data_IF_059956414073
#
_entry.id   IF_059956414073
#
_cell.length_a   1.000
_cell.length_b   1.000
_cell.length_c   1.000
_cell.angle_alpha   90.00
_cell.angle_beta   90.00
_cell.angle_gamma   90.00
#
_symmetry.space_group_name_H-M   'P 1'
#
loop_
_entity.id
_entity.type
_entity.pdbx_description
1 polymer ?
#
# COMPACT_ATOMS: atom_id res chain seq x y z
N UNK A 1 -3.24 -22.10 -17.97
CA UNK A 1 -2.75 -20.97 -16.98
C UNK A 1 -2.29 -19.74 -18.19
N UNK A 2 -3.09 -18.81 -18.42
CA UNK A 2 -2.42 -17.68 -18.99
C UNK A 2 -0.96 -16.99 -18.75
N UNK A 3 -0.77 -16.02 -19.67
CA UNK A 3 0.71 -15.57 -18.80
C UNK A 3 0.25 -14.11 -17.96
N UNK A 4 0.92 -14.15 -16.97
CA UNK A 4 0.84 -12.97 -15.88
C UNK A 4 1.59 -11.88 -16.82
N UNK A 5 1.66 -11.00 -17.07
CA UNK A 5 2.68 -10.10 -17.49
C UNK A 5 2.00 -8.10 -16.86
N UNK A 6 3.34 -7.72 -16.58
CA UNK A 6 3.09 -6.14 -15.62
C UNK A 6 3.96 -5.29 -16.55
N UNK A 7 3.77 -4.06 -17.41
CA UNK A 7 4.57 -3.17 -17.25
C UNK A 7 4.45 -1.80 -16.67
N UNK A 8 5.53 -1.42 -15.83
CA UNK A 8 5.60 -0.54 -14.81
C UNK A 8 6.37 0.98 -15.37
N UNK A 9 5.85 1.98 -14.88
CA UNK A 9 6.91 3.33 -15.28
C UNK A 9 6.44 3.91 -14.25
N UNK A 10 7.40 4.85 -13.39
CA UNK A 10 7.09 5.75 -12.40
C UNK A 10 8.28 6.54 -11.96
N UNK A 11 8.48 7.63 -11.88
CA UNK A 11 9.27 8.64 -10.99
C UNK A 11 9.11 8.97 -9.34
N UNK A 12 10.62 9.28 -9.06
CA UNK A 12 10.37 9.67 -7.38
C UNK A 12 11.15 11.32 -8.02
N UNK A 13 10.44 11.47 -6.90
CA UNK A 13 10.48 13.21 -6.38
C UNK A 13 11.10 13.63 -5.21
N UNK A 14 11.97 14.06 -4.84
CA UNK A 14 12.64 14.66 -3.52
C UNK A 14 12.12 16.40 -3.25
N UNK A 15 11.76 16.54 -2.05
CA UNK A 15 11.65 17.88 -1.97
C UNK A 15 12.36 18.44 -0.92
N UNK A 16 13.42 18.72 -1.21
CA UNK A 16 14.32 19.23 0.15
C UNK A 16 15.16 17.69 0.26
N UNK A 17 15.57 17.47 1.59
CA UNK A 17 16.40 16.57 2.27
C UNK A 17 15.13 15.62 2.97
N UNK A 18 13.87 16.28 3.10
CA UNK A 18 13.51 15.46 4.19
C UNK A 18 11.84 15.30 3.46
N UNK A 19 11.64 15.61 2.62
CA UNK A 19 10.53 14.56 1.80
C UNK A 19 10.85 13.96 0.27
N UNK A 20 10.01 12.75 0.26
CA UNK A 20 10.31 11.92 -1.01
C UNK A 20 8.26 11.45 -1.43
N UNK A 21 8.70 12.06 -2.57
CA UNK A 21 7.48 11.59 -3.29
C UNK A 21 7.76 10.77 -4.69
N UNK A 22 6.78 9.58 -4.26
CA UNK A 22 7.24 8.56 -5.84
C UNK A 22 5.47 8.13 -6.32
N UNK A 23 5.24 8.41 -7.13
CA UNK A 23 4.54 8.02 -8.19
C UNK A 23 4.76 6.65 -9.16
N UNK A 24 4.01 6.05 -9.61
CA UNK A 24 3.92 4.62 -10.19
C UNK A 24 2.56 4.53 -10.65
N UNK A 25 3.07 4.17 -12.13
CA UNK A 25 1.53 3.44 -12.84
C UNK A 25 2.25 2.27 -13.24
N UNK A 26 0.94 1.18 -12.99
CA UNK A 26 1.45 -0.61 -13.74
C UNK A 26 -0.08 -0.65 -14.09
N UNK A 27 0.56 -1.09 -15.43
CA UNK A 27 -0.51 -2.30 -16.14
C UNK A 27 -0.15 -3.44 -16.15
N UNK A 28 -1.39 -4.21 -15.90
CA UNK A 28 -0.95 -5.75 -15.49
C UNK A 28 -2.39 -6.45 -16.32
N UNK A 29 -1.83 -7.61 -17.18
CA UNK A 29 -2.48 -8.29 -17.38
C UNK A 29 -2.49 -9.97 -17.09
N UNK A 30 -3.38 -10.23 -16.17
CA UNK A 30 -3.92 -11.25 -15.85
C UNK A 30 -4.58 -13.17 -16.44
N UNK A 31 -3.59 -13.26 -16.36
CA UNK A 31 -4.49 -14.84 -17.48
C UNK A 31 -4.82 -15.65 -16.65
N UNK A 32 -5.89 -15.97 -16.17
CA UNK A 32 -6.46 -17.28 -15.39
C UNK A 32 -6.36 -18.73 -15.94
N UNK A 33 -7.10 -19.88 -15.59
CA UNK A 33 -7.65 -20.80 -16.43
C UNK A 33 -8.64 -21.06 -17.11
N UNK A 34 -9.52 -19.92 -16.64
CA UNK A 34 -10.48 -19.50 -16.87
C UNK A 34 -10.90 -18.17 -17.09
N UNK A 35 -11.79 -17.66 -18.61
CA UNK A 35 -11.75 -16.62 -18.47
C UNK A 35 -12.44 -15.58 -17.63
N UNK A 36 -12.97 -16.04 -16.70
CA UNK A 36 -13.90 -15.07 -15.99
C UNK A 36 -13.14 -14.65 -14.79
N UNK A 37 -11.85 -15.40 -14.54
CA UNK A 37 -10.92 -14.84 -13.41
C UNK A 37 -9.56 -14.41 -14.20
N UNK A 38 -9.72 -13.94 -15.23
CA UNK A 38 -8.84 -13.27 -16.08
C UNK A 38 -8.85 -11.63 -16.35
N UNK A 39 -8.32 -11.08 -16.03
CA UNK A 39 -8.03 -9.38 -16.26
C UNK A 39 -7.33 -8.85 -16.38
N UNK A 40 -7.76 -7.59 -17.36
CA UNK A 40 -6.58 -6.03 -17.26
C UNK A 40 -7.08 -5.40 -16.26
N UNK A 41 -5.76 -5.10 -15.55
CA UNK A 41 -5.85 -4.22 -14.69
C UNK A 41 -4.77 -2.82 -14.56
N UNK A 42 -4.93 -1.63 -14.34
CA UNK A 42 -4.83 -0.66 -14.37
C UNK A 42 -4.50 -0.09 -12.96
N UNK A 43 -3.15 0.19 -12.42
CA UNK A 43 -2.72 1.01 -10.97
C UNK A 43 -2.51 1.76 -11.12
N UNK A 44 -2.99 3.08 -9.94
CA UNK A 44 -1.73 3.81 -9.72
C UNK A 44 -1.18 3.69 -8.45
N UNK A 45 -0.26 4.11 -8.07
CA UNK A 45 0.64 3.94 -6.71
C UNK A 45 1.15 5.56 -6.10
N UNK A 46 1.34 6.00 -5.12
CA UNK A 46 1.83 7.17 -4.71
C UNK A 46 2.28 7.18 -3.20
N UNK A 47 3.92 7.11 -2.88
CA UNK A 47 3.97 6.92 -1.91
C UNK A 47 4.61 8.39 -1.32
N UNK A 48 4.73 8.44 -0.30
CA UNK A 48 5.19 9.86 0.58
C UNK A 48 5.69 9.44 1.72
N UNK A 49 7.09 9.82 1.45
CA UNK A 49 8.07 10.22 3.28
C UNK A 49 8.44 11.15 3.59
N UNK A 50 7.69 11.64 4.87
CA UNK A 50 8.42 12.52 4.99
C UNK A 50 9.22 12.28 6.92
N UNK A 51 10.31 12.84 6.47
CA UNK A 51 11.76 13.18 7.59
C UNK A 51 11.22 13.97 8.42
N UNK A 52 10.54 13.66 9.93
CA UNK A 52 10.44 14.94 10.54
C UNK A 52 11.42 15.53 11.61
N UNK A 53 12.89 14.77 11.77
CA UNK A 53 13.67 14.91 12.11
C UNK A 53 13.88 14.01 13.38
N UNK A 54 15.00 14.28 13.99
CA UNK A 54 14.88 13.34 15.31
C UNK A 54 14.98 11.94 15.31
N UNK A 55 15.42 11.13 13.86
CA UNK A 55 14.58 9.94 13.76
C UNK A 55 13.11 9.58 13.46
N UNK A 56 12.35 10.53 13.34
CA UNK A 56 10.82 10.54 13.29
C UNK A 56 10.56 10.64 11.88
N UNK A 57 9.52 9.79 11.48
CA UNK A 57 8.94 9.75 9.93
C UNK A 57 7.83 9.37 9.56
N UNK A 58 6.89 9.91 8.69
CA UNK A 58 5.63 9.53 8.62
C UNK A 58 6.11 8.92 6.97
N UNK A 59 5.14 7.78 6.96
CA UNK A 59 5.17 6.70 5.62
C UNK A 59 3.73 6.78 5.58
N UNK A 60 3.52 7.42 3.85
CA UNK A 60 1.88 7.38 3.16
C UNK A 60 2.13 6.30 2.14
N UNK A 61 1.21 5.89 1.94
CA UNK A 61 1.27 4.44 0.28
C UNK A 61 -0.01 4.61 0.24
N UNK A 62 -0.74 5.41 -1.17
CA UNK A 62 -2.35 4.90 -1.89
C UNK A 62 -1.92 4.24 -2.84
N UNK A 63 -2.80 3.70 -3.41
CA UNK A 63 -3.28 3.02 -5.06
C UNK A 63 -4.65 2.89 -5.10
N UNK A 64 -4.97 3.14 -6.25
CA UNK A 64 -6.02 3.07 -6.94
C UNK A 64 -6.24 2.10 -7.81
N UNK A 65 -6.73 0.75 -8.09
CA UNK A 65 -6.51 -0.24 -9.25
C UNK A 65 -8.02 -0.23 -9.88
N UNK A 66 -8.18 -0.40 -11.02
CA UNK A 66 -8.76 -0.77 -11.87
C UNK A 66 -9.08 -1.99 -12.70
N UNK A 67 -9.74 -3.13 -12.44
CA UNK A 67 -9.53 -4.40 -12.97
C UNK A 67 -10.70 -4.61 -13.66
N UNK A 68 -10.37 -4.96 -14.95
CA UNK A 68 -11.53 -5.14 -15.72
C UNK A 68 -11.88 -7.29 -16.17
N UNK A 69 -12.65 -7.19 -16.11
CA UNK A 69 -12.49 -9.40 -16.08
C UNK A 69 -12.96 -9.73 -17.65
N UNK A 70 -12.06 -10.74 -17.86
CA UNK A 70 -12.25 -11.03 -19.48
C UNK A 70 -13.24 -11.43 -20.35
N UNK A 71 -14.47 -11.77 -19.06
CA UNK A 71 -15.54 -12.58 -19.04
C UNK A 71 -16.46 -12.86 -18.10
N UNK A 72 -18.03 -12.82 -18.35
CA UNK A 72 -19.24 -12.97 -17.19
C UNK A 72 -18.75 -14.39 -16.55
N UNK A 73 -18.77 -14.23 -15.27
CA UNK A 73 -18.96 -14.97 -14.17
C UNK A 73 -19.90 -16.15 -14.33
N UNK A 74 -20.43 -17.50 -14.92
CA UNK A 74 -21.23 -18.19 -15.26
C UNK A 74 -22.09 -18.13 -13.71
N UNK A 75 -22.02 -18.09 -12.83
CA UNK A 75 -23.14 -17.82 -12.06
C UNK A 75 -23.70 -16.73 -11.52
N UNK A 76 -23.29 -15.53 -12.13
CA UNK A 76 -23.91 -14.48 -12.70
C UNK A 76 -24.46 -13.70 -13.84
N UNK A 77 -25.93 -12.74 -13.42
CA UNK A 77 -26.26 -12.68 -14.78
C UNK A 77 -25.89 -11.20 -14.46
N UNK A 78 -25.23 -10.46 -15.74
CA UNK A 78 -24.87 -9.22 -16.01
C UNK A 78 -24.26 -8.31 -17.02
N UNK A 79 -23.53 -7.88 -16.73
CA UNK A 79 -21.84 -7.91 -17.46
C UNK A 79 -21.13 -7.74 -16.87
N UNK A 80 -20.09 -7.48 -17.63
CA UNK A 80 -18.26 -8.17 -17.26
C UNK A 80 -18.21 -7.66 -16.23
N UNK A 81 -17.20 -8.36 -15.35
CA UNK A 81 -17.03 -7.49 -13.47
C UNK A 81 -16.15 -6.80 -14.32
N UNK A 82 -16.23 -5.30 -13.15
CA UNK A 82 -15.53 -4.48 -13.06
C UNK A 82 -15.05 -3.93 -11.05
N UNK A 83 -13.80 -4.01 -11.20
CA UNK A 83 -13.35 -3.19 -9.88
C UNK A 83 -12.84 -2.41 -9.16
N UNK A 84 -12.90 -1.73 -8.96
CA UNK A 84 -12.39 -0.59 -8.59
C UNK A 84 -11.44 -0.32 -6.71
N UNK A 85 -10.51 -0.75 -6.69
CA UNK A 85 -9.59 -1.42 -5.33
C UNK A 85 -8.91 0.12 -5.14
N UNK A 86 -8.94 0.87 -3.53
CA UNK A 86 -8.79 1.86 -2.92
C UNK A 86 -7.90 1.08 -2.06
N UNK A 87 -6.62 1.12 -1.71
CA UNK A 87 -5.02 1.07 -0.65
C UNK A 87 -4.85 2.09 0.30
N UNK A 88 -5.33 2.39 1.11
CA UNK A 88 -4.47 3.67 1.78
C UNK A 88 -4.08 2.91 3.08
N UNK A 89 -2.31 3.55 3.32
CA UNK A 89 -1.60 3.03 4.59
C UNK A 89 -0.92 4.39 5.02
N UNK A 90 -1.19 4.47 6.45
CA UNK A 90 -0.36 5.76 7.37
C UNK A 90 0.45 4.78 8.23
N UNK A 91 1.82 5.31 8.00
CA UNK A 91 2.90 4.70 9.47
C UNK A 91 3.48 5.43 10.33
N UNK A 92 3.35 6.06 11.40
CA UNK A 92 4.36 7.11 11.79
C UNK A 92 5.23 6.09 12.44
N UNK A 93 6.29 6.95 12.72
CA UNK A 93 8.16 5.94 13.21
C UNK A 93 8.37 6.83 14.32
N UNK A 94 8.58 6.53 15.42
CA UNK A 94 9.18 7.48 16.59
C UNK A 94 10.02 6.64 17.46
N UNK A 95 11.41 6.94 17.13
CA UNK A 95 12.21 6.81 18.35
C UNK A 95 11.99 6.50 19.93
N UNK A 96 12.53 5.51 20.73
CA UNK A 96 12.57 5.62 21.96
C UNK A 96 12.86 6.91 22.56
N UNK A 97 14.01 7.35 22.25
CA UNK A 97 15.34 8.34 22.43
C UNK A 97 14.50 9.70 22.80
N UNK A 98 13.85 9.57 21.30
CA UNK A 98 13.06 10.81 21.41
C UNK A 98 12.08 11.45 21.99
N UNK A 99 11.27 9.97 22.68
CA UNK A 99 10.34 10.35 23.75
C UNK A 99 10.52 10.30 25.26
N UNK A 100 11.31 9.96 25.70
CA UNK A 100 12.07 10.19 27.00
C UNK A 100 13.39 10.61 26.94
N UNK A 101 14.45 11.05 26.18
CA UNK A 101 15.44 12.21 25.62
C UNK A 101 16.48 11.14 25.78
N UNK A 102 17.68 11.43 25.24
CA UNK A 102 18.67 10.42 24.77
C UNK A 102 19.58 10.25 25.94
N UNK A 103 19.90 11.08 27.54
CA UNK A 103 20.76 10.63 28.38
C UNK A 103 20.18 9.46 29.18
N UNK A 104 18.59 8.97 28.87
CA UNK A 104 17.66 7.62 29.84
C UNK A 104 17.34 6.77 28.62
N UNK A 105 17.97 6.52 27.62
CA UNK A 105 18.00 5.84 26.28
C UNK A 105 18.46 4.35 27.45
N UNK A 106 19.94 4.04 27.30
CA UNK A 106 20.70 3.08 27.81
C UNK A 106 20.17 1.59 26.89
N UNK A 107 19.74 0.80 27.50
CA UNK A 107 19.03 -0.43 27.23
C UNK A 107 18.53 0.16 26.11
N UNK A 108 16.89 1.04 25.96
CA UNK A 108 16.37 1.39 25.20
C UNK A 108 16.91 2.64 24.25
N UNK A 109 18.14 2.24 23.84
CA UNK A 109 18.63 2.60 22.83
C UNK A 109 18.51 2.23 21.64
N UNK A 110 18.09 2.57 20.50
CA UNK A 110 17.70 2.05 19.10
C UNK A 110 16.55 1.15 18.82
N UNK A 111 15.78 1.84 19.87
CA UNK A 111 14.33 0.91 20.00
C UNK A 111 13.38 2.20 18.50
N UNK A 112 12.54 1.49 18.19
CA UNK A 112 11.31 2.17 17.52
C UNK A 112 10.45 1.68 17.94
N UNK A 113 9.42 2.76 17.82
CA UNK A 113 7.74 2.67 17.70
C UNK A 113 7.39 2.66 16.98
N UNK A 114 6.56 2.25 15.70
CA UNK A 114 5.70 2.38 14.82
C UNK A 114 4.46 2.11 14.77
N UNK A 115 3.32 3.40 14.09
CA UNK A 115 2.02 2.76 14.61
C UNK A 115 1.25 3.17 13.20
N UNK A 116 0.55 2.20 12.80
CA UNK A 116 0.17 2.11 11.15
C UNK A 116 -1.67 2.04 11.17
N UNK A 117 -2.10 3.03 10.17
CA UNK A 117 -3.22 2.67 9.90
C UNK A 117 -3.77 2.19 8.52
N UNK A 118 -4.66 1.30 8.20
CA UNK A 118 -4.57 0.68 6.96
C UNK A 118 -6.28 0.71 6.49
N UNK A 119 -6.05 1.33 5.35
CA UNK A 119 -7.84 1.65 4.79
C UNK A 119 -7.63 0.70 3.58
N UNK A 120 -8.55 -0.06 3.10
CA UNK A 120 -8.94 -1.12 1.81
C UNK A 120 -10.77 -0.93 1.42
N UNK A 121 -10.62 -0.51 0.45
CA UNK A 121 -12.13 -0.41 -0.27
C UNK A 121 -12.33 -1.03 -1.79
N UNK A 122 -12.88 -2.27 -1.94
CA UNK A 122 -13.24 -2.95 -3.01
C UNK A 122 -14.67 -2.52 -3.62
N UNK A 123 -14.73 -1.63 -4.34
CA UNK A 123 -16.49 -0.99 -5.14
C UNK A 123 -15.87 -1.90 -6.35
N UNK A 124 -17.37 -2.81 -6.75
CA UNK A 124 -17.45 -3.75 -8.20
C UNK A 124 -18.77 -3.40 -8.48
N UNK A 125 -19.36 -3.57 -9.93
CA UNK A 125 -20.52 -3.92 -10.41
C UNK A 125 -20.99 -5.24 -10.21
N UNK A 126 -20.16 -5.77 -9.36
CA UNK A 126 -21.02 -7.16 -8.54
C UNK A 126 -21.25 -6.80 -7.23
N UNK A 127 -22.22 -6.64 -6.34
CA UNK A 127 -22.35 -6.54 -5.00
C UNK A 127 -21.70 -7.55 -4.04
N UNK A 128 -21.27 -8.85 -4.56
CA UNK A 128 -20.46 -10.00 -4.10
C UNK A 128 -19.27 -9.80 -3.41
N UNK A 129 -18.78 -9.09 -4.66
CA UNK A 129 -17.18 -8.76 -4.58
C UNK A 129 -16.99 -7.37 -3.84
N UNK A 130 -17.71 -6.28 -3.30
CA UNK A 130 -17.38 -5.21 -2.67
C UNK A 130 -17.24 -5.66 -1.23
N UNK A 131 -16.06 -5.11 -0.49
CA UNK A 131 -15.26 -5.12 0.30
C UNK A 131 -14.88 -3.73 0.86
N UNK A 132 -14.90 -3.63 2.32
CA UNK A 132 -14.30 -2.43 2.93
C UNK A 132 -13.55 -2.94 4.23
N UNK A 133 -12.20 -2.35 4.61
CA UNK A 133 -11.78 -3.04 5.62
C UNK A 133 -11.10 -1.71 6.03
N UNK A 134 -10.71 -1.72 7.54
CA UNK A 134 -10.04 -1.09 8.07
C UNK A 134 -9.00 -1.55 9.21
N UNK A 135 -7.88 -1.09 9.63
CA UNK A 135 -7.27 -2.20 10.29
C UNK A 135 -6.17 -1.00 11.11
N UNK A 136 -5.24 -0.89 11.99
CA UNK A 136 -4.20 -0.49 12.73
C UNK A 136 -3.47 -1.15 14.01
N UNK A 137 -2.39 -0.57 13.61
CA UNK A 137 -1.52 -1.46 14.67
C UNK A 137 -0.36 -0.95 14.85
N UNK A 138 0.36 -1.10 16.16
CA UNK A 138 1.71 -0.66 16.92
C UNK A 138 3.09 -2.35 16.93
N UNK A 139 3.95 -1.69 16.40
CA UNK A 139 4.79 -2.48 16.38
C UNK A 139 6.75 -1.69 17.38
N UNK A 140 7.53 -2.65 18.49
CA UNK A 140 8.39 -2.23 18.42
C UNK A 140 9.49 -3.23 17.94
N UNK A 141 10.25 -2.52 17.59
CA UNK A 141 11.50 -2.77 16.85
C UNK A 141 12.98 -2.54 17.47
N UNK A 142 13.96 -3.12 17.79
CA UNK A 142 15.17 -2.62 18.20
C UNK A 142 16.18 -2.93 16.87
N UNK A 143 17.08 -1.78 16.72
CA UNK A 143 18.24 -2.10 16.08
C UNK A 143 19.55 -2.23 17.10
N UNK A 144 19.80 -3.90 16.79
CA UNK A 144 21.31 -3.90 17.35
C UNK A 144 22.58 -3.66 16.38
N UNK A 145 23.47 -2.79 16.89
CA UNK A 145 24.96 -2.33 16.01
C UNK A 145 26.26 -3.85 16.76
N UNK A 146 26.39 -4.20 15.56
CA UNK A 146 27.39 -5.43 16.46
C UNK A 146 28.58 -4.76 15.85
#
# INVERSE_FOLDING_TARGET
AGPDTAARAGADWYIGADHKLTFAYTHRRFGAEVDFESFDGDRLNLDYVWLLGHGIFLVTNASAEWDRYDALDPLFIGDDREDVIYRGRLTLGVPVATMIGEEQTGFLEGLLVTTYGEYYRQDSNNELYEFENVRGGIAVSKRFQF
#
